data_IF_131759026495
#
_entry.id   IF_131759026495
#
_cell.length_a   1.000
_cell.length_b   1.000
_cell.length_c   1.000
_cell.angle_alpha   90.00
_cell.angle_beta   90.00
_cell.angle_gamma   90.00
#
_symmetry.space_group_name_H-M   'P 1'
#
loop_
_entity.id
_entity.type
_entity.pdbx_description
1 polymer ?
#
# COMPACT_ATOMS: atom_id res chain seq x y z
N UNK A 1 2.51 -6.59 55.99
CA UNK A 1 0.80 -6.47 55.45
C UNK A 1 1.40 -5.38 54.87
N UNK A 2 1.79 -5.07 53.45
CA UNK A 2 1.94 -3.80 52.37
C UNK A 2 2.38 -4.24 51.39
N UNK A 3 2.10 -5.14 50.57
CA UNK A 3 2.39 -5.33 49.45
C UNK A 3 1.23 -5.93 48.51
N UNK A 4 0.72 -4.73 48.07
CA UNK A 4 -0.59 -5.13 47.36
C UNK A 4 -1.22 -3.80 46.41
N UNK A 5 -0.24 -3.20 45.47
CA UNK A 5 -0.90 -1.88 44.31
C UNK A 5 0.57 -1.71 44.06
N UNK A 6 0.62 -2.54 42.95
CA UNK A 6 1.29 -2.26 41.73
C UNK A 6 1.70 -3.24 40.38
N UNK A 7 0.47 -3.81 40.08
CA UNK A 7 0.02 -4.47 38.79
C UNK A 7 -0.98 -3.66 38.21
N UNK A 8 -1.25 -2.73 37.73
CA UNK A 8 -2.16 -2.79 36.44
C UNK A 8 -2.07 -1.09 35.92
N UNK A 9 -0.86 -1.36 35.30
CA UNK A 9 -0.57 -0.07 33.77
C UNK A 9 0.33 -1.16 32.64
N UNK A 10 -0.05 -2.28 32.30
CA UNK A 10 0.55 -2.39 31.09
C UNK A 10 -0.27 -2.78 29.77
N UNK A 11 -1.26 -2.04 29.33
CA UNK A 11 -2.29 -3.05 28.51
C UNK A 11 -3.01 -2.20 27.42
N UNK A 12 -2.07 -1.29 26.90
CA UNK A 12 -2.46 -0.50 26.05
C UNK A 12 -1.50 0.26 24.71
N UNK A 13 -1.03 -0.73 23.88
CA UNK A 13 -0.07 -0.04 23.21
C UNK A 13 -0.04 -1.00 22.22
N UNK A 14 -0.56 -1.83 21.55
CA UNK A 14 -0.63 -3.11 20.48
C UNK A 14 -1.85 -3.26 19.23
N UNK A 15 -2.38 -2.07 18.96
CA UNK A 15 -2.92 -1.55 17.86
C UNK A 15 -2.88 -1.03 16.83
N UNK A 16 -1.55 -0.52 16.51
CA UNK A 16 -1.31 0.82 15.12
C UNK A 16 -0.23 0.25 14.42
N UNK A 17 -0.42 -0.96 13.69
CA UNK A 17 0.57 -1.44 12.91
C UNK A 17 0.05 -2.69 11.59
N UNK A 18 -1.19 -2.43 10.85
CA UNK A 18 -1.91 -3.14 10.29
C UNK A 18 -1.95 -2.57 9.17
N UNK A 19 -1.58 -1.34 8.29
CA UNK A 19 -2.21 -0.66 7.52
C UNK A 19 -0.97 -1.00 6.38
N UNK A 20 0.78 -1.06 6.67
CA UNK A 20 1.90 -1.26 5.98
C UNK A 20 1.86 -2.49 4.92
N UNK A 21 1.37 -3.57 5.01
CA UNK A 21 1.64 -4.82 4.94
C UNK A 21 1.59 -5.35 3.64
N UNK A 22 0.12 -4.50 2.77
CA UNK A 22 -0.09 -4.97 1.38
C UNK A 22 0.98 -4.42 0.60
N UNK A 23 1.61 -3.54 0.66
CA UNK A 23 2.77 -3.03 -0.66
C UNK A 23 4.02 -3.55 -0.23
N UNK A 24 4.64 -3.98 1.34
CA UNK A 24 5.63 -4.67 1.32
C UNK A 24 5.20 -6.26 0.49
N UNK A 25 4.34 -6.81 0.51
CA UNK A 25 3.91 -8.28 -0.26
C UNK A 25 3.92 -8.75 -1.40
N UNK A 26 3.28 -7.63 -2.40
CA UNK A 26 3.57 -7.49 -3.93
C UNK A 26 5.27 -7.44 -4.51
N UNK A 27 5.73 -6.19 -3.92
CA UNK A 27 7.30 -6.00 -4.06
C UNK A 27 8.01 -6.96 -3.32
N UNK A 28 7.85 -8.18 -2.39
CA UNK A 28 8.29 -9.20 -1.75
C UNK A 28 8.75 -10.46 -2.59
N UNK A 29 6.95 -10.74 -3.24
CA UNK A 29 6.45 -11.59 -3.76
C UNK A 29 7.83 -11.30 -5.47
N UNK A 30 7.34 -10.26 -5.67
CA UNK A 30 8.29 -9.61 -6.98
C UNK A 30 9.46 -9.82 -7.00
N UNK A 31 9.96 -9.63 -6.23
CA UNK A 31 11.82 -9.29 -5.44
C UNK A 31 12.21 -11.32 -5.43
N UNK A 32 11.71 -11.82 -4.97
CA UNK A 32 11.55 -13.62 -4.64
C UNK A 32 11.94 -14.22 -6.02
N UNK A 33 10.16 -13.55 -6.35
CA UNK A 33 10.32 -14.77 -8.27
C UNK A 33 11.63 -14.36 -9.03
N UNK A 34 11.49 -13.16 -9.02
CA UNK A 34 13.28 -12.68 -9.88
C UNK A 34 14.27 -12.69 -9.36
N UNK A 35 14.43 -13.18 -7.83
CA UNK A 35 16.12 -13.26 -7.14
C UNK A 35 16.84 -13.75 -7.99
N UNK A 36 16.70 -14.73 -8.94
CA UNK A 36 17.50 -15.45 -9.54
C UNK A 36 17.79 -15.16 -11.01
N UNK A 37 17.15 -14.15 -11.71
CA UNK A 37 17.12 -13.28 -12.67
C UNK A 37 17.96 -12.49 -12.34
N UNK A 38 17.58 -11.32 -11.98
CA UNK A 38 18.45 -10.79 -10.72
C UNK A 38 20.02 -10.67 -10.53
N UNK A 39 20.54 -11.56 -9.53
CA UNK A 39 21.54 -12.25 -9.34
C UNK A 39 22.14 -12.56 -10.93
N UNK A 40 21.54 -13.03 -11.84
CA UNK A 40 22.17 -13.43 -12.93
C UNK A 40 22.08 -12.61 -14.08
N UNK A 41 21.37 -11.17 -14.49
CA UNK A 41 21.49 -10.18 -15.20
C UNK A 41 21.49 -8.76 -14.60
N UNK A 42 21.24 -8.58 -13.82
CA UNK A 42 21.60 -7.23 -13.09
C UNK A 42 22.37 -7.53 -11.59
N UNK A 43 23.36 -8.57 -11.88
CA UNK A 43 24.47 -8.07 -10.47
C UNK A 43 24.81 -6.69 -9.86
N UNK A 44 25.22 -6.07 -10.85
CA UNK A 44 25.80 -4.92 -10.31
C UNK A 44 24.29 -3.66 -10.01
N UNK A 45 23.72 -3.46 -10.49
CA UNK A 45 22.26 -3.11 -10.33
C UNK A 45 21.38 -2.38 -8.44
N UNK A 46 21.87 -1.38 -8.56
CA UNK A 46 21.12 -1.01 -6.83
C UNK A 46 20.09 -0.59 -6.85
N UNK A 47 19.35 -1.47 -6.07
CA UNK A 47 18.05 -1.32 -6.04
C UNK A 47 17.58 0.56 -6.14
N UNK A 48 16.16 1.09 -5.87
CA UNK A 48 15.92 2.15 -5.98
C UNK A 48 15.80 2.91 -7.58
N UNK A 49 15.09 4.00 -7.54
CA UNK A 49 14.46 4.97 -8.44
C UNK A 49 13.87 3.84 -10.21
N UNK A 50 13.57 2.78 -9.59
CA UNK A 50 13.31 1.84 -11.01
C UNK A 50 13.83 0.73 -11.62
N UNK A 51 15.37 1.49 -10.90
CA UNK A 51 16.97 0.91 -11.78
C UNK A 51 17.04 -0.97 -12.33
N UNK A 52 15.90 -1.53 -10.87
CA UNK A 52 16.44 -3.27 -11.04
C UNK A 52 15.14 -3.45 -12.20
N UNK A 53 13.91 -2.70 -12.14
CA UNK A 53 12.41 -3.35 -13.18
C UNK A 53 13.18 -2.60 -14.23
N UNK A 54 13.95 -1.50 -14.51
CA UNK A 54 14.41 -1.12 -15.81
C UNK A 54 15.48 -1.88 -16.49
N UNK A 55 16.51 -2.74 -15.45
CA UNK A 55 16.91 -4.37 -15.70
C UNK A 55 16.56 -5.03 -16.40
N UNK A 56 15.77 -5.61 -15.54
CA UNK A 56 14.79 -6.49 -15.60
C UNK A 56 14.14 -6.59 -17.45
N UNK A 57 13.49 -5.27 -17.45
CA UNK A 57 13.07 -5.14 -18.97
C UNK A 57 14.09 -5.03 -20.22
N UNK A 58 15.22 -4.57 -19.97
CA UNK A 58 16.52 -4.83 -20.78
C UNK A 58 16.49 -6.62 -20.99
N UNK A 59 16.68 -7.36 -20.16
CA UNK A 59 16.48 -8.88 -20.26
C UNK A 59 14.95 -9.84 -20.06
N UNK A 60 14.02 -8.67 -20.77
CA UNK A 60 13.05 -9.48 -20.61
C UNK A 60 12.69 -10.84 -21.53
N UNK A 61 13.92 -11.18 -22.88
CA UNK A 61 14.01 -12.32 -23.49
C UNK A 61 14.29 -13.15 -22.65
N UNK A 62 15.01 -13.14 -21.56
CA UNK A 62 15.87 -13.96 -21.11
C UNK A 62 15.81 -14.47 -19.50
N UNK A 63 14.69 -13.54 -18.63
CA UNK A 63 14.29 -13.89 -17.28
C UNK A 63 13.36 -15.25 -17.52
N UNK A 64 13.40 -15.72 -16.66
CA UNK A 64 12.19 -17.06 -16.05
C UNK A 64 10.78 -16.32 -16.28
N UNK A 65 10.06 -17.35 -16.68
CA UNK A 65 8.68 -17.61 -16.51
C UNK A 65 7.96 -16.91 -15.26
N UNK A 66 8.93 -17.85 -14.32
CA UNK A 66 8.44 -17.53 -12.73
C UNK A 66 9.17 -15.84 -12.57
N UNK A 67 9.43 -15.35 -12.95
CA UNK A 67 9.53 -13.92 -12.74
C UNK A 67 8.94 -12.95 -13.54
N UNK A 68 8.46 -13.45 -15.37
CA UNK A 68 7.68 -12.99 -15.80
C UNK A 68 6.10 -12.67 -15.35
N UNK A 69 5.68 -13.80 -14.80
CA UNK A 69 4.44 -14.13 -13.93
C UNK A 69 4.20 -13.13 -12.95
N UNK A 70 5.31 -13.39 -12.03
CA UNK A 70 5.29 -11.98 -10.93
C UNK A 70 4.99 -10.51 -11.64
N UNK A 71 5.87 -10.70 -12.02
CA UNK A 71 5.86 -9.00 -12.79
C UNK A 71 4.41 -8.52 -13.27
N UNK A 72 3.60 -9.67 -14.30
CA UNK A 72 2.30 -9.48 -14.74
C UNK A 72 0.94 -9.48 -13.49
N UNK A 73 1.32 -10.15 -12.90
CA UNK A 73 0.17 -10.34 -11.26
C UNK A 73 1.07 -8.88 -10.62
N UNK A 74 1.87 -8.40 -10.30
CA UNK A 74 2.09 -6.72 -9.73
C UNK A 74 1.66 -6.06 -10.64
N UNK A 75 1.70 -5.98 -11.62
CA UNK A 75 1.02 -5.15 -12.95
C UNK A 75 -0.57 -4.88 -12.93
N UNK A 76 -1.29 -6.35 -12.70
CA UNK A 76 -2.73 -6.37 -12.65
C UNK A 76 -2.93 -6.15 -11.07
N UNK A 77 -2.19 -5.98 -10.03
CA UNK A 77 -2.47 -5.83 -9.16
C UNK A 77 -2.44 -4.14 -8.49
N UNK A 78 -1.70 -3.78 -9.44
CA UNK A 78 -1.41 -1.96 -9.28
C UNK A 78 -2.69 -0.97 -10.21
N UNK A 79 -2.78 -1.75 -11.55
CA UNK A 79 -4.61 -1.62 -12.13
C UNK A 79 -5.56 -1.39 -11.16
N UNK A 80 -5.83 -2.58 -10.19
CA UNK A 80 -6.67 -2.71 -9.53
C UNK A 80 -6.95 -1.82 -8.13
N UNK A 81 -5.97 -1.46 -8.02
CA UNK A 81 -5.08 -0.09 -6.59
C UNK A 81 -5.63 0.42 -7.03
N UNK A 82 -5.00 1.13 -8.19
CA UNK A 82 -4.97 2.65 -9.09
C UNK A 82 -7.05 2.87 -9.18
N UNK A 83 -7.56 1.90 -10.19
CA UNK A 83 -8.90 1.95 -10.01
C UNK A 83 -9.49 2.11 -8.75
N UNK A 84 -9.08 1.27 -7.71
CA UNK A 84 -9.93 1.49 -6.60
C UNK A 84 -9.60 2.60 -5.89
N UNK A 85 -8.33 3.35 -6.45
CA UNK A 85 -8.36 4.42 -5.57
C UNK A 85 -8.98 6.04 -6.23
N UNK A 86 -9.08 5.55 -7.45
CA UNK A 86 -10.01 6.80 -8.73
C UNK A 86 -11.30 6.27 -7.76
N UNK A 87 -12.10 5.46 -8.12
CA UNK A 87 -13.57 4.76 -7.44
C UNK A 87 -13.50 5.94 -6.07
N UNK A 88 -12.75 5.69 -5.26
CA UNK A 88 -12.69 6.12 -3.72
C UNK A 88 -12.63 7.84 -4.26
N UNK A 89 -11.80 8.39 -5.15
CA UNK A 89 -11.68 10.03 -4.77
C UNK A 89 -13.05 10.58 -5.37
N UNK A 90 -13.48 10.02 -6.37
CA UNK A 90 -14.96 10.65 -7.02
C UNK A 90 -16.27 10.27 -6.29
N UNK A 91 -16.06 8.75 -5.50
CA UNK A 91 -17.50 9.21 -4.70
C UNK A 91 -16.98 10.02 -3.50
N UNK A 92 -16.14 10.39 -2.87
CA UNK A 92 -15.47 11.43 -1.84
C UNK A 92 -15.27 12.73 -1.97
N UNK A 93 -15.36 12.96 -3.52
CA UNK A 93 -14.93 14.30 -3.88
C UNK A 93 -15.29 15.80 -3.39
N UNK A 94 -16.86 15.74 -2.99
CA UNK A 94 -17.80 16.84 -2.39
C UNK A 94 -16.61 16.71 -0.52
N UNK A 95 -16.63 15.54 -0.14
CA UNK A 95 -16.06 15.18 1.48
C UNK A 95 -14.66 15.59 1.43
N UNK A 96 -13.73 15.20 0.34
CA UNK A 96 -12.21 15.89 -0.16
C UNK A 96 -12.35 17.76 0.27
N UNK A 97 -13.36 17.86 -0.82
CA UNK A 97 -13.66 19.40 -1.02
C UNK A 97 -13.76 20.05 0.26
N UNK A 98 -14.71 19.61 0.98
CA UNK A 98 -15.25 20.53 2.33
C UNK A 98 -14.47 20.20 3.38
N UNK A 99 -14.29 19.14 3.90
CA UNK A 99 -13.26 18.88 4.71
C UNK A 99 -11.89 18.82 4.91
N UNK A 100 -11.48 18.36 3.91
CA UNK A 100 -9.93 17.64 3.44
C UNK A 100 -9.19 19.18 2.43
N UNK A 101 -10.03 19.94 1.81
CA UNK A 101 -9.33 21.14 0.26
C UNK A 101 -8.39 22.32 1.23
N UNK A 102 -7.88 22.09 2.15
CA UNK A 102 -6.91 22.59 2.24
C UNK A 102 -5.21 21.70 2.89
N UNK A 103 -5.76 20.17 2.88
CA UNK A 103 -4.79 19.37 2.76
C UNK A 103 -4.02 18.73 1.08
N UNK A 104 -2.55 18.98 0.65
CA UNK A 104 -2.04 18.67 0.00
C UNK A 104 -2.38 17.10 -0.55
N UNK A 105 -2.47 16.77 -1.63
CA UNK A 105 -2.53 15.75 -1.74
C UNK A 105 -1.17 14.64 -1.67
N UNK A 106 -1.04 13.30 -1.73
CA UNK A 106 0.11 12.74 -1.36
C UNK A 106 0.10 11.82 -0.42
N UNK A 107 1.27 10.51 0.09
CA UNK A 107 1.23 9.61 1.23
C UNK A 107 0.21 9.64 1.72
N UNK A 108 -0.96 9.51 1.09
CA UNK A 108 -1.91 9.10 2.21
C UNK A 108 -2.72 10.39 3.21
N UNK A 109 -2.18 11.40 2.65
CA UNK A 109 -3.22 12.75 3.31
C UNK A 109 -4.46 12.92 3.52
N UNK A 110 -4.61 12.83 2.33
CA UNK A 110 -5.99 12.69 2.05
C UNK A 110 -6.94 12.05 2.63
N UNK A 111 -6.51 10.50 2.75
CA UNK A 111 -7.06 9.45 3.55
C UNK A 111 -6.91 10.21 4.94
N UNK A 112 -5.80 9.88 5.34
CA UNK A 112 -5.86 10.14 6.76
C UNK A 112 -6.67 11.43 7.86
N UNK A 113 -6.65 12.84 6.38
CA UNK A 113 -8.44 13.48 6.98
C UNK A 113 -9.38 13.26 6.73
N UNK A 114 -9.53 12.30 5.80
CA UNK A 114 -10.77 11.96 6.27
C UNK A 114 -10.87 10.62 7.10
N UNK A 115 -10.19 10.40 7.31
CA UNK A 115 -10.38 9.22 9.19
C UNK A 115 -10.68 9.99 10.11
N UNK A 116 -9.55 10.83 10.06
CA UNK A 116 -9.75 12.21 11.26
C UNK A 116 -11.65 12.89 11.61
N UNK A 117 -11.57 12.88 10.44
CA UNK A 117 -13.02 13.48 10.17
C UNK A 117 -13.96 12.76 9.79
N UNK A 118 -13.80 11.19 10.34
CA UNK A 118 -14.74 10.21 10.24
C UNK A 118 -16.88 10.21 10.01
N UNK A 119 -17.02 11.50 11.44
CA UNK A 119 -18.42 11.47 12.16
C UNK A 119 -18.91 12.44 10.78
N UNK A 120 -17.98 13.35 10.17
CA UNK A 120 -18.66 14.61 9.09
C UNK A 120 -18.32 13.92 7.87
N UNK A 121 -18.11 12.85 7.16
CA UNK A 121 -17.72 11.97 5.90
C UNK A 121 -19.24 11.69 5.68
N UNK A 122 -19.65 12.08 4.42
CA UNK A 122 -20.92 11.11 3.90
C UNK A 122 -21.11 9.59 3.75
N UNK A 123 -22.15 9.05 3.45
CA UNK A 123 -21.94 7.40 3.76
C UNK A 123 -21.91 6.91 2.29
N UNK A 124 -21.70 7.52 1.50
CA UNK A 124 -21.63 7.66 0.08
C UNK A 124 -20.02 7.17 0.03
N UNK A 125 -19.13 8.47 1.00
CA UNK A 125 -17.64 7.90 0.74
C UNK A 125 -17.23 6.85 1.46
N UNK A 126 -17.80 6.72 2.87
CA UNK A 126 -17.82 5.21 3.77
C UNK A 126 -17.81 4.24 2.90
N UNK A 127 -19.08 4.09 2.02
CA UNK A 127 -18.67 3.20 1.63
C UNK A 127 -18.08 2.41 0.62
N UNK A 128 -17.81 3.69 -0.72
CA UNK A 128 -17.00 3.58 -1.58
C UNK A 128 -15.54 2.91 -0.74
N UNK A 129 -15.19 3.88 0.04
CA UNK A 129 -14.08 3.17 0.39
C UNK A 129 -13.95 1.58 1.11
N UNK A 130 -15.08 1.34 2.13
CA UNK A 130 -15.53 -0.20 1.92
C UNK A 130 -15.31 -1.28 1.47
N UNK A 131 -16.17 -0.43 0.18
CA UNK A 131 -16.29 -1.55 -0.97
C UNK A 131 -14.56 -1.73 -1.85
N UNK A 132 -13.93 -1.14 -1.86
CA UNK A 132 -12.36 -0.92 -1.95
C UNK A 132 -11.49 -2.00 -1.15
N UNK A 133 -11.60 -1.92 0.19
CA UNK A 133 -11.04 -2.25 0.93
C UNK A 133 -11.36 -3.84 1.74
N UNK A 134 -12.31 -4.69 1.21
CA UNK A 134 -12.86 -5.27 1.17
C UNK A 134 -12.49 -6.70 0.08
N UNK A 135 -11.84 -5.97 -0.85
CA UNK A 135 -11.36 -7.06 -1.96
C UNK A 135 -9.89 -7.26 -2.02
#
# INVERSE_FOLDING_TARGET
MKIRRFIAVLATGLLFAMGAQAQDSVGAMVKEACQADLDKYCPNVKPGEQRLLACVYAHEDKISNRCTYALYDAAIALERAVAGLTYVAQQCEADIEKLCGTVTPGEGRILACLDSKKSDVSDLCKQAVKDVMAD
#
